data_IF_882060414846
#
_entry.id   IF_882060414846
#
_cell.length_a   1.000
_cell.length_b   1.000
_cell.length_c   1.000
_cell.angle_alpha   90.00
_cell.angle_beta   90.00
_cell.angle_gamma   90.00
#
_symmetry.space_group_name_H-M   'P 1'
#
loop_
_entity.id
_entity.type
_entity.pdbx_description
1 polymer ?
#
# COMPACT_ATOMS: atom_id res chain seq x y z
N UNK A 1 12.33 0.12 4.78
CA UNK A 1 13.01 -1.69 5.49
C UNK A 1 11.83 -2.01 6.69
N UNK A 2 11.25 -3.13 5.90
CA UNK A 2 10.38 -3.51 6.73
C UNK A 2 10.97 -4.75 7.22
N UNK A 3 11.10 -4.88 8.56
CA UNK A 3 11.65 -5.95 9.66
C UNK A 3 10.77 -6.62 10.18
N UNK A 4 10.62 -8.52 10.13
CA UNK A 4 9.38 -8.63 11.13
C UNK A 4 10.39 -10.18 11.88
N UNK A 5 9.93 -9.61 12.92
CA UNK A 5 10.90 -10.66 13.88
C UNK A 5 9.83 -11.79 14.47
N UNK A 6 10.09 -13.17 14.17
CA UNK A 6 9.60 -14.13 15.16
C UNK A 6 9.10 -14.38 16.80
N UNK A 7 7.97 -14.38 16.90
CA UNK A 7 8.00 -14.60 18.84
C UNK A 7 7.62 -15.96 19.01
N UNK A 8 8.27 -16.71 20.35
CA UNK A 8 8.21 -17.70 20.48
C UNK A 8 6.41 -18.38 20.10
N UNK A 9 5.86 -19.40 19.87
CA UNK A 9 4.69 -19.55 19.61
C UNK A 9 3.92 -18.97 18.39
N UNK A 10 4.88 -17.84 17.26
CA UNK A 10 4.25 -17.92 15.64
C UNK A 10 4.72 -19.28 14.96
N UNK A 11 3.94 -19.97 14.46
CA UNK A 11 3.48 -20.41 12.89
C UNK A 11 4.59 -19.70 12.52
N UNK A 12 5.47 -20.70 11.04
CA UNK A 12 5.63 -19.86 9.24
C UNK A 12 4.71 -19.13 9.12
N UNK A 13 3.40 -19.52 8.73
CA UNK A 13 1.68 -18.63 8.60
C UNK A 13 1.90 -17.56 9.11
N UNK A 14 1.53 -17.34 10.16
CA UNK A 14 1.63 -16.14 10.88
C UNK A 14 2.78 -15.17 10.34
N UNK A 15 3.65 -15.39 10.34
CA UNK A 15 4.85 -14.53 9.98
C UNK A 15 4.48 -13.75 8.75
N UNK A 16 4.46 -15.06 7.89
CA UNK A 16 3.97 -14.43 6.21
C UNK A 16 2.64 -13.54 6.17
N UNK A 17 2.10 -13.91 6.87
CA UNK A 17 0.66 -12.87 6.90
C UNK A 17 1.37 -11.33 7.98
N UNK A 18 1.75 -11.49 8.81
CA UNK A 18 2.28 -10.32 9.64
C UNK A 18 2.63 -9.99 8.62
N UNK A 19 3.92 -9.94 7.84
CA UNK A 19 4.82 -9.52 6.97
C UNK A 19 3.84 -8.85 5.46
N UNK A 20 3.30 -9.68 4.77
CA UNK A 20 1.96 -9.09 3.60
C UNK A 20 1.55 -7.87 4.61
N UNK A 21 1.19 -8.30 5.30
CA UNK A 21 0.18 -6.85 6.56
C UNK A 21 1.46 -5.74 6.54
N UNK A 22 2.59 -6.16 7.05
CA UNK A 22 3.29 -4.77 7.14
C UNK A 22 3.77 -4.17 5.72
N UNK A 23 3.72 -5.00 4.22
CA UNK A 23 4.41 -4.70 3.20
C UNK A 23 3.22 -3.73 2.55
N UNK A 24 2.14 -3.98 3.04
CA UNK A 24 0.75 -3.12 2.13
C UNK A 24 0.45 -1.96 3.32
N UNK A 25 0.75 -1.86 4.00
CA UNK A 25 0.43 -0.61 5.37
C UNK A 25 1.86 -0.08 4.30
N UNK A 26 2.63 -0.34 4.55
CA UNK A 26 3.97 0.69 3.90
C UNK A 26 3.86 1.23 2.43
N UNK A 27 3.06 0.63 1.39
CA UNK A 27 2.86 1.10 0.54
C UNK A 27 4.02 0.95 -0.64
N UNK A 28 5.10 0.10 -0.29
CA UNK A 28 6.57 -0.08 -0.64
C UNK A 28 5.87 -0.26 -2.29
N UNK A 29 5.01 -1.32 -2.74
CA UNK A 29 5.13 -1.56 -4.51
C UNK A 29 4.53 -0.80 -4.85
N UNK A 30 3.39 0.18 -4.23
CA UNK A 30 2.54 1.31 -4.87
C UNK A 30 3.44 2.41 -5.27
N UNK A 31 4.60 2.54 -4.44
CA UNK A 31 5.87 3.31 -4.63
C UNK A 31 6.57 3.12 -5.38
N UNK A 32 7.02 1.40 -5.84
CA UNK A 32 8.05 0.85 -6.75
C UNK A 32 7.25 1.72 -7.93
N UNK A 33 5.85 1.12 -7.94
CA UNK A 33 5.22 1.37 -9.86
C UNK A 33 4.98 2.77 -9.91
N UNK A 34 5.04 3.89 -8.81
CA UNK A 34 4.97 5.09 -9.44
C UNK A 34 6.41 5.51 -9.89
N UNK A 35 7.39 5.06 -9.04
CA UNK A 35 8.75 5.51 -9.55
C UNK A 35 9.18 4.13 -11.15
N UNK A 36 8.96 3.26 -11.67
CA UNK A 36 8.81 2.51 -12.77
C UNK A 36 9.01 3.49 -14.10
N UNK A 37 8.35 4.71 -14.02
CA UNK A 37 8.70 5.35 -14.96
C UNK A 37 8.41 7.05 -14.81
N UNK A 38 8.93 8.08 -15.66
CA UNK A 38 8.37 9.29 -15.09
C UNK A 38 7.04 9.62 -15.88
N UNK A 39 6.72 10.38 -14.68
CA UNK A 39 4.91 10.48 -15.15
C UNK A 39 4.93 12.24 -14.84
N UNK A 40 4.55 12.57 -15.82
CA UNK A 40 4.27 13.91 -16.07
C UNK A 40 3.08 14.78 -14.50
N UNK A 41 3.72 15.90 -13.90
CA UNK A 41 3.06 16.45 -12.88
C UNK A 41 1.57 16.49 -12.89
N UNK A 42 1.27 16.78 -14.14
CA UNK A 42 -0.34 16.95 -14.45
C UNK A 42 -0.90 15.52 -14.25
N UNK A 43 -0.35 14.07 -14.73
CA UNK A 43 -1.10 12.73 -14.86
C UNK A 43 -1.04 12.64 -13.10
N UNK A 44 0.02 12.56 -12.35
CA UNK A 44 -0.11 12.81 -10.80
C UNK A 44 -1.13 13.69 -10.00
N UNK A 45 -1.01 14.99 -10.69
CA UNK A 45 -2.56 15.53 -9.97
C UNK A 45 -4.04 14.76 -10.24
N UNK A 46 -3.59 14.31 -11.64
CA UNK A 46 -4.72 14.04 -12.18
C UNK A 46 -5.28 12.51 -11.26
N UNK A 47 -4.46 11.86 -10.98
CA UNK A 47 -4.47 10.36 -10.21
C UNK A 47 -4.74 10.29 -8.79
N UNK A 48 -3.67 11.50 -8.24
CA UNK A 48 -4.41 11.63 -6.76
C UNK A 48 -6.19 12.64 -6.74
N UNK A 49 -6.52 12.92 -7.52
CA UNK A 49 -7.71 13.71 -7.76
C UNK A 49 -8.80 12.83 -7.81
N UNK A 50 -8.73 10.99 -8.70
CA UNK A 50 -9.17 10.29 -9.16
C UNK A 50 -8.96 9.58 -7.99
N UNK A 51 -8.16 8.97 -7.21
CA UNK A 51 -8.05 8.19 -5.83
C UNK A 51 -9.20 9.19 -4.71
N UNK A 52 -9.04 10.27 -4.55
CA UNK A 52 -9.64 10.88 -3.50
C UNK A 52 -10.95 11.05 -3.56
N UNK A 53 -11.61 11.21 -5.00
CA UNK A 53 -12.91 10.83 -5.36
C UNK A 53 -13.59 9.58 -5.67
N UNK A 54 -12.65 8.50 -5.54
CA UNK A 54 -12.81 7.12 -5.02
C UNK A 54 -13.00 6.35 -3.26
N UNK A 55 -12.44 7.50 -2.65
CA UNK A 55 -12.36 7.31 -1.74
C UNK A 55 -13.89 7.81 -0.74
N UNK A 56 -13.91 8.92 -1.37
CA UNK A 56 -15.18 9.78 -1.00
C UNK A 56 -16.44 8.98 -1.52
N UNK A 57 -16.56 8.06 -2.75
CA UNK A 57 -17.99 7.35 -2.84
C UNK A 57 -17.63 6.06 -1.52
N UNK A 58 -16.86 5.58 -1.70
CA UNK A 58 -16.68 4.42 -0.81
C UNK A 58 -17.31 4.79 0.62
N UNK A 59 -16.50 5.90 1.01
CA UNK A 59 -17.21 5.72 2.47
C UNK A 59 -18.57 6.45 2.44
N UNK A 60 -19.12 6.89 1.52
CA UNK A 60 -20.29 7.11 1.67
C UNK A 60 -21.72 6.16 1.36
N UNK A 61 -21.16 4.78 0.70
CA UNK A 61 -22.23 3.78 1.17
C UNK A 61 -22.05 3.20 2.23
N UNK A 62 -21.67 3.59 3.24
CA UNK A 62 -21.84 2.53 4.76
C UNK A 62 -22.62 3.60 5.48
#
# INVERSE_FOLDING_TARGET
>A
MIVVKAQPGDTSDSLIRKFSKKVLAEGILQDLKKHEFYQKPAEIRKEKAKLLKRRKFTRRNY
#
